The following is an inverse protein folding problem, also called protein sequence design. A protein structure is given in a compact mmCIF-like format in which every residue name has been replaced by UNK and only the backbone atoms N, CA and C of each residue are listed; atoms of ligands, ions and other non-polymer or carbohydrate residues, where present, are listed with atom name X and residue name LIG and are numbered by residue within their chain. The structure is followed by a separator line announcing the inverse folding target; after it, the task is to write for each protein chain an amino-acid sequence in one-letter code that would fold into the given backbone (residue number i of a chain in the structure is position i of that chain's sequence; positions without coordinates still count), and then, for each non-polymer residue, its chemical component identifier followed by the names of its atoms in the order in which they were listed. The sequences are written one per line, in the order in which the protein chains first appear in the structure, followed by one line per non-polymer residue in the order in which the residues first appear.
data_IF_473242755795
#
_entry.id   IF_473242755795
#
_cell.length_a   1.000
_cell.length_b   1.000
_cell.length_c   1.000
_cell.angle_alpha   90.00
_cell.angle_beta   90.00
_cell.angle_gamma   90.00
#
_symmetry.space_group_name_H-M   'P 1'
#
loop_
_entity.id
_entity.type
_entity.pdbx_description
1 polymer ?
#
# COMPACT_ATOMS: atom_id res chain seq x y z
N UNK A 1 -8.78 -17.74 -38.94
CA UNK A 1 -10.02 -17.95 -37.94
C UNK A 1 -9.86 -16.56 -37.03
N UNK A 2 -10.98 -15.67 -37.01
CA UNK A 2 -11.40 -14.75 -36.32
C UNK A 2 -10.62 -15.00 -35.05
N UNK A 3 -9.63 -13.36 -34.49
CA UNK A 3 -9.37 -13.65 -33.15
C UNK A 3 -10.93 -13.33 -32.44
N UNK A 4 -10.81 -14.15 -31.20
CA UNK A 4 -12.52 -14.21 -30.14
C UNK A 4 -11.50 -12.83 -29.60
N UNK A 5 -12.04 -11.45 -29.85
CA UNK A 5 -11.73 -10.03 -29.06
C UNK A 5 -11.93 -10.56 -28.21
N UNK A 6 -10.87 -10.23 -27.10
CA UNK A 6 -11.07 -10.76 -25.26
C UNK A 6 -11.97 -9.85 -24.46
N UNK A 7 -13.14 -10.42 -24.44
CA UNK A 7 -14.03 -9.60 -23.89
C UNK A 7 -14.29 -9.24 -22.15
N UNK A 8 -13.86 -8.10 -21.89
CA UNK A 8 -14.24 -7.41 -20.43
C UNK A 8 -15.23 -8.52 -19.48
N UNK A 9 -14.50 -8.75 -18.63
CA UNK A 9 -14.99 -9.33 -17.13
C UNK A 9 -14.96 -9.12 -15.62
N UNK A 10 -16.10 -8.73 -15.78
CA UNK A 10 -16.19 -8.14 -14.03
C UNK A 10 -15.08 -9.27 -12.85
N UNK A 11 -14.24 -8.43 -12.05
CA UNK A 11 -13.14 -9.19 -11.81
C UNK A 11 -12.31 -8.57 -10.66
N UNK A 12 -11.38 -9.33 -10.51
CA UNK A 12 -10.41 -8.69 -9.51
C UNK A 12 -8.67 -9.02 -9.78
N UNK A 13 -8.11 -8.10 -9.79
CA UNK A 13 -6.52 -8.50 -10.18
C UNK A 13 -5.91 -8.19 -9.01
N UNK A 14 -5.14 -9.00 -9.35
CA UNK A 14 -3.88 -9.33 -7.93
C UNK A 14 -2.91 -8.69 -8.58
N UNK A 15 -1.97 -7.54 -7.84
CA UNK A 15 -0.61 -7.30 -8.60
C UNK A 15 0.31 -7.80 -7.38
N UNK A 16 1.67 -8.28 -8.19
CA UNK A 16 3.00 -8.25 -6.75
C UNK A 16 3.22 -7.89 -5.93
N UNK A 17 2.86 -6.69 -5.97
CA UNK A 17 3.53 -4.99 -5.20
C UNK A 17 2.06 -5.06 -3.97
N UNK A 18 1.41 -6.14 -3.89
CA UNK A 18 0.32 -6.53 -2.95
C UNK A 18 -0.83 -5.47 -3.22
N UNK A 19 -1.06 -4.84 -3.98
CA UNK A 19 -2.20 -4.03 -4.30
C UNK A 19 -3.64 -5.02 -5.06
N UNK A 20 -4.56 -4.55 -5.22
CA UNK A 20 -5.64 -4.81 -5.92
C UNK A 20 -6.68 -4.26 -6.50
N UNK A 21 -6.67 -4.58 -7.68
CA UNK A 21 -7.66 -3.92 -8.41
C UNK A 21 -8.66 -4.75 -8.94
N UNK A 22 -9.93 -3.95 -8.59
CA UNK A 22 -11.67 -4.20 -9.21
C UNK A 22 -12.06 -3.31 -10.04
N UNK A 23 -12.96 -4.23 -11.49
CA UNK A 23 -13.26 -3.72 -12.02
C UNK A 23 -13.58 -4.60 -13.76
N UNK A 24 -13.81 -4.08 -14.47
CA UNK A 24 -13.90 -4.96 -15.20
C UNK A 24 -12.78 -5.29 -16.37
N UNK A 25 -11.98 -6.00 -16.28
CA UNK A 25 -10.92 -6.66 -16.79
C UNK A 25 -10.81 -7.50 -18.26
N UNK A 26 -9.66 -6.96 -18.83
CA UNK A 26 -9.80 -7.63 -20.15
C UNK A 26 -8.00 -7.92 -20.45
N UNK A 27 -7.81 -9.28 -20.87
CA UNK A 27 -6.24 -9.03 -21.17
C UNK A 27 -6.04 -9.02 -22.82
N UNK A 28 -5.46 -8.50 -23.18
CA UNK A 28 -4.54 -8.14 -24.22
C UNK A 28 -3.56 -8.25 -24.52
N UNK A 29 -2.55 -9.56 -24.81
CA UNK A 29 -1.29 -9.83 -25.29
C UNK A 29 -0.79 -10.03 -23.88
N UNK A 30 0.15 -8.71 -24.11
CA UNK A 30 1.05 -9.05 -22.18
C UNK A 30 0.58 -7.47 -21.47
N UNK A 31 -0.45 -7.45 -21.87
CA UNK A 31 -0.99 -6.04 -20.80
C UNK A 31 -2.56 -6.69 -20.03
N UNK A 32 -2.59 -6.27 -19.42
CA UNK A 32 -4.40 -6.47 -18.43
C UNK A 32 -4.96 -4.79 -18.47
N UNK A 33 -5.92 -4.77 -18.99
CA UNK A 33 -7.11 -3.25 -19.06
C UNK A 33 -8.13 -3.51 -18.32
N UNK A 34 -8.02 -2.63 -17.29
CA UNK A 34 -9.06 -2.58 -15.61
C UNK A 34 -9.43 -1.53 -16.13
N UNK A 35 -11.25 -1.63 -16.20
CA UNK A 35 -11.91 -0.09 -16.24
C UNK A 35 -12.39 0.10 -14.90
N UNK A 36 -11.99 0.99 -14.26
CA UNK A 36 -12.39 1.59 -13.16
C UNK A 36 -13.21 2.85 -13.15
N UNK A 37 -13.60 3.59 -12.10
CA UNK A 37 -15.00 4.37 -12.28
C UNK A 37 -14.35 5.74 -13.30
N UNK A 38 -12.79 5.86 -12.56
CA UNK A 38 -12.74 7.03 -13.34
C UNK A 38 -11.87 6.93 -14.49
N UNK A 39 -11.86 5.70 -15.57
CA UNK A 39 -10.64 6.13 -16.59
C UNK A 39 -10.50 4.02 -16.91
N UNK A 40 -9.39 3.94 -17.61
CA UNK A 40 -8.98 2.33 -17.48
C UNK A 40 -7.50 2.47 -17.32
N UNK A 41 -6.83 1.19 -16.45
CA UNK A 41 -5.49 1.54 -16.14
C UNK A 41 -4.98 -0.22 -16.93
N UNK A 42 -3.96 0.17 -17.55
CA UNK A 42 -3.45 -0.86 -17.98
C UNK A 42 -1.59 -1.18 -16.99
N UNK A 43 -2.05 -2.60 -16.72
CA UNK A 43 -0.89 -3.27 -16.40
C UNK A 43 0.07 -4.25 -17.06
N UNK A 44 1.15 -4.93 -16.93
CA UNK A 44 1.56 -5.68 -17.72
C UNK A 44 1.27 -6.86 -16.91
N UNK A 45 1.53 -7.75 -17.79
CA UNK A 45 0.90 -9.30 -17.43
C UNK A 45 2.20 -9.73 -16.37
N UNK A 46 3.30 -9.25 -16.75
CA UNK A 46 4.54 -9.73 -15.29
C UNK A 46 4.34 -8.83 -14.12
N UNK A 47 3.50 -8.12 -14.04
CA UNK A 47 3.15 -7.30 -12.77
C UNK A 47 1.88 -7.76 -11.92
N UNK A 48 1.16 -8.72 -12.61
CA UNK A 48 -0.25 -9.35 -12.34
C UNK A 48 0.66 -10.98 -11.67
N UNK A 49 -0.30 -10.49 -10.48
CA UNK A 49 0.06 -11.97 -9.46
C UNK A 49 -1.12 -12.94 -10.08
N UNK A 50 -2.17 -12.37 -10.18
CA UNK A 50 -3.59 -13.07 -10.49
C UNK A 50 -4.94 -12.34 -10.71
N UNK A 51 -5.48 -12.99 -11.73
CA UNK A 51 -6.73 -12.40 -11.93
C UNK A 51 -7.59 -13.70 -12.04
N UNK A 52 -8.59 -12.76 -10.91
CA UNK A 52 -9.48 -13.81 -9.86
C UNK A 52 -11.08 -13.41 -10.19
N UNK A 53 -12.25 -13.50 -10.05
CA UNK A 53 -13.22 -13.34 -9.98
C UNK A 53 -13.90 -12.01 -8.80
N UNK A 54 -13.31 -12.65 -7.98
CA UNK A 54 -13.52 -12.18 -6.78
C UNK A 54 -12.37 -12.43 -5.38
N UNK A 55 -12.73 -11.54 -4.42
CA UNK A 55 -11.61 -11.43 -3.59
C UNK A 55 -11.40 -12.50 -2.64
N UNK A 56 -12.20 -13.43 -2.38
CA UNK A 56 -12.82 -14.54 -1.95
C UNK A 56 -11.41 -15.29 -2.91
N UNK A 57 -11.88 -15.58 -4.05
CA UNK A 57 -10.78 -16.53 -4.79
C UNK A 57 -9.41 -15.49 -4.65
N UNK A 58 -9.56 -14.47 -4.62
CA UNK A 58 -7.62 -13.63 -4.52
C UNK A 58 -7.30 -14.12 -3.07
N UNK A 59 -7.92 -14.23 -2.11
CA UNK A 59 -7.58 -15.04 -0.96
C UNK A 59 -7.01 -16.43 -0.95
N UNK A 60 -7.89 -16.99 -1.51
CA UNK A 60 -7.58 -18.78 -1.73
C UNK A 60 -6.38 -18.53 -2.45
N UNK A 61 -6.27 -17.97 -3.59
CA UNK A 61 -5.40 -18.37 -4.56
C UNK A 61 -3.99 -17.61 -3.86
N UNK A 62 -4.06 -16.91 -2.88
CA UNK A 62 -3.14 -16.04 -2.26
C UNK A 62 -2.41 -17.28 -1.05
N UNK A 63 -3.24 -17.94 -0.13
CA UNK A 63 -2.89 -19.42 0.46
C UNK A 63 -2.28 -20.06 0.30
N UNK A 64 -3.06 -20.76 -0.98
CA UNK A 64 -2.36 -21.58 -1.74
C UNK A 64 -1.00 -21.61 -2.44
N UNK A 65 -0.48 -20.07 -2.33
CA UNK A 65 1.06 -20.05 -3.09
C UNK A 65 1.93 -19.54 -1.71
N UNK A 66 1.27 -19.81 -0.51
CA UNK A 66 2.45 -19.98 0.71
C UNK A 66 3.26 -21.10 0.56
N UNK A 67 4.61 -21.39 0.34
CA UNK A 67 5.45 -22.38 0.20
C UNK A 67 5.69 -22.60 1.20
N UNK A 68 5.98 -21.96 2.25
CA UNK A 68 6.33 -22.50 3.60
C UNK A 68 5.20 -21.33 4.69
N UNK A 69 4.83 -22.50 5.11
CA UNK A 69 3.55 -21.99 6.04
C UNK A 69 4.15 -21.41 7.50
N UNK A 70 4.32 -19.97 7.54
CA UNK A 70 4.48 -19.69 8.91
C UNK A 70 3.45 -19.09 9.68
N UNK A 71 3.80 -18.74 11.01
CA UNK A 71 3.00 -17.60 11.86
C UNK A 71 2.56 -16.10 11.00
N UNK A 72 4.32 -16.21 10.38
CA UNK A 72 4.17 -14.68 9.95
C UNK A 72 3.68 -14.68 8.72
N UNK A 73 3.65 -15.74 7.72
CA UNK A 73 2.79 -16.09 6.55
C UNK A 73 1.47 -15.45 6.87
N UNK A 74 0.70 -16.06 7.50
CA UNK A 74 -0.87 -16.44 7.92
C UNK A 74 -0.96 -14.84 8.87
N UNK A 75 -0.04 -14.26 9.23
CA UNK A 75 -0.60 -13.03 9.65
C UNK A 75 -0.11 -11.89 9.07
N UNK A 76 0.17 -12.35 7.93
CA UNK A 76 0.34 -10.78 6.32
C UNK A 76 -0.83 -10.94 5.70
N UNK A 77 -1.18 -12.89 5.36
CA UNK A 77 -2.36 -12.96 4.39
C UNK A 77 -3.17 -11.94 5.34
N UNK A 78 -3.62 -12.05 7.01
CA UNK A 78 -5.00 -12.08 7.17
C UNK A 78 -4.83 -10.34 7.88
N UNK A 79 -3.65 -9.93 7.29
CA UNK A 79 -3.00 -7.80 7.14
C UNK A 79 -4.12 -8.00 5.66
N UNK A 80 -3.65 -8.62 4.65
CA UNK A 80 -4.13 -8.44 3.32
C UNK A 80 -5.88 -8.47 3.73
N UNK A 81 -6.11 -9.53 4.32
CA UNK A 81 -8.15 -9.61 4.36
C UNK A 81 -8.08 -8.70 5.14
N UNK A 82 -7.85 -8.45 5.89
CA UNK A 82 -8.38 -7.03 6.68
C UNK A 82 -8.43 -5.94 5.74
N UNK A 83 -7.63 -5.39 4.99
CA UNK A 83 -7.23 -4.21 4.38
C UNK A 83 -8.82 -4.57 3.13
N UNK A 84 -9.35 -5.71 3.01
CA UNK A 84 -10.14 -5.80 1.36
C UNK A 84 -11.19 -6.09 2.34
N UNK A 85 -11.43 -6.02 3.57
CA UNK A 85 -12.85 -6.66 4.01
C UNK A 85 -12.90 -7.87 4.59
N UNK A 86 -12.14 -8.40 4.51
CA UNK A 86 -12.30 -10.20 4.33
C UNK A 86 -12.40 -10.36 5.86
N UNK A 87 -12.77 -10.17 6.65
CA UNK A 87 -12.81 -10.19 8.22
C UNK A 87 -12.96 -11.62 8.66
N UNK A 88 -13.71 -12.35 7.77
CA UNK A 88 -13.70 -13.59 8.30
C UNK A 88 -12.83 -14.39 8.30
N UNK A 89 -11.99 -13.99 7.15
CA UNK A 89 -10.91 -14.66 6.43
C UNK A 89 -9.91 -14.32 7.33
N UNK A 90 -9.59 -13.14 8.08
CA UNK A 90 -8.38 -12.57 9.00
C UNK A 90 -8.72 -13.34 10.17
N UNK A 91 -9.92 -14.03 10.54
CA UNK A 91 -9.66 -14.18 11.74
C UNK A 91 -9.12 -15.88 12.00
N UNK A 92 -9.73 -16.16 10.25
CA UNK A 92 -8.92 -18.22 10.18
C UNK A 92 -7.39 -17.71 10.21
N UNK A 93 -6.48 -17.00 9.68
CA UNK A 93 -5.97 -17.01 9.45
C UNK A 93 -4.81 -16.32 10.67
N UNK A 94 -5.57 -15.88 11.93
CA UNK A 94 -4.91 -15.36 12.94
C UNK A 94 -4.86 -16.66 14.03
N UNK A 95 -5.66 -17.21 13.57
CA UNK A 95 -6.37 -18.96 14.00
C UNK A 95 -4.76 -19.96 13.87
N UNK A 96 -4.24 -19.76 12.33
CA UNK A 96 -3.48 -20.48 12.27
C UNK A 96 -1.99 -19.89 12.38
N UNK A 97 -2.00 -18.73 12.26
CA UNK A 97 -0.57 -18.10 13.40
C UNK A 97 -0.38 -18.15 14.79
N UNK A 98 -1.55 -18.45 15.70
CA UNK A 98 -1.68 -18.99 16.81
C UNK A 98 -1.52 -20.41 17.11
N UNK A 99 -1.49 -21.13 16.32
CA UNK A 99 -1.36 -22.66 15.96
C UNK A 99 -0.19 -23.01 15.82
N UNK A 100 0.80 -22.52 14.89
CA UNK A 100 1.83 -21.96 14.61
C UNK A 100 2.98 -21.97 15.81
N UNK A 101 2.40 -20.47 16.19
CA UNK A 101 3.07 -19.91 17.36
C UNK A 101 2.19 -18.80 18.43
N UNK A 102 1.86 -19.34 19.69
CA UNK A 102 1.16 -19.40 20.56
C UNK A 102 1.30 -17.75 20.99
N UNK A 103 2.70 -17.64 20.95
CA UNK A 103 3.11 -16.29 21.36
C UNK A 103 3.84 -15.35 20.17
N UNK A 104 3.01 -15.15 19.18
CA UNK A 104 4.04 -14.19 18.44
C UNK A 104 3.20 -12.77 18.70
N UNK A 105 4.22 -12.21 18.55
CA UNK A 105 4.13 -10.40 18.90
C UNK A 105 3.18 -9.87 18.16
N UNK A 106 3.16 -9.98 16.94
CA UNK A 106 2.04 -9.77 15.79
C UNK A 106 0.83 -10.20 16.00
N UNK A 107 0.28 -10.98 16.68
CA UNK A 107 -0.76 -11.48 16.58
C UNK A 107 -1.89 -11.20 17.50
N UNK A 108 -1.37 -10.58 18.66
CA UNK A 108 -2.57 -9.22 19.53
C UNK A 108 -2.40 -7.92 19.01
N UNK A 109 -1.97 -7.84 17.80
CA UNK A 109 -2.18 -6.45 17.09
C UNK A 109 -3.07 -7.02 15.74
N UNK A 110 -3.27 -8.22 14.97
CA UNK A 110 -3.83 -8.91 14.11
C UNK A 110 -5.49 -8.83 15.12
N UNK A 111 -5.32 -9.33 15.82
CA UNK A 111 -6.39 -9.77 16.87
C UNK A 111 -7.30 -8.04 16.84
N UNK A 112 -6.49 -7.03 17.19
CA UNK A 112 -6.88 -5.76 17.78
C UNK A 112 -7.58 -5.37 16.44
N UNK A 113 -6.95 -5.16 15.05
CA UNK A 113 -7.39 -4.76 14.27
C UNK A 113 -8.18 -5.55 13.23
N UNK A 114 -8.90 -6.83 13.66
CA UNK A 114 -10.13 -7.55 13.21
C UNK A 114 -10.86 -6.88 14.15
N UNK A 115 -10.73 -6.93 15.66
CA UNK A 115 -12.16 -6.45 15.92
C UNK A 115 -12.40 -4.82 16.59
N UNK A 116 -11.50 -4.14 15.53
CA UNK A 116 -11.98 -3.01 15.36
C UNK A 116 -12.46 -3.32 13.72
N UNK A 117 -12.40 -4.04 12.81
CA UNK A 117 -12.92 -4.41 11.56
C UNK A 117 -14.18 -4.94 10.95
N UNK A 118 -14.79 -5.74 12.27
CA UNK A 118 -15.90 -5.87 13.04
C UNK A 118 -17.06 -5.02 12.93
N UNK A 119 -16.46 -4.01 13.83
CA UNK A 119 -17.13 -2.84 14.59
C UNK A 119 -18.12 -1.79 13.51
N UNK A 120 -19.22 -2.04 13.19
CA UNK A 120 -19.66 -1.20 12.41
C UNK A 120 -19.57 0.04 12.07
N UNK A 121 -19.02 0.89 10.95
CA UNK A 121 -19.09 2.49 11.24
C UNK A 121 -17.30 2.91 11.34
N UNK A 122 -16.90 2.56 12.17
CA UNK A 122 -15.57 2.17 12.36
C UNK A 122 -14.72 1.65 11.65
N UNK A 123 -15.07 0.56 10.87
CA UNK A 123 -13.76 -0.22 10.12
C UNK A 123 -14.15 0.78 8.54
N UNK A 124 -13.12 1.95 8.29
CA UNK A 124 -12.77 2.43 7.31
C UNK A 124 -12.11 1.59 6.30
N UNK A 125 -12.47 0.93 6.07
CA UNK A 125 -11.72 -0.06 4.75
C UNK A 125 -11.20 0.71 4.00
N UNK A 126 -9.45 0.66 3.95
CA UNK A 126 -8.15 2.11 3.19
C UNK A 126 -8.63 2.36 1.69
N UNK A 127 -9.89 1.04 1.02
CA UNK A 127 -10.01 1.44 -0.21
C UNK A 127 -11.93 2.69 -0.11
N UNK A 128 -12.04 2.93 1.12
CA UNK A 128 -12.95 4.12 0.73
C UNK A 128 -12.30 5.45 0.91
N UNK A 129 -10.81 5.01 0.40
CA UNK A 129 -9.75 6.65 -0.01
C UNK A 129 -9.37 6.20 -1.46
N UNK A 130 -10.32 5.49 -2.25
CA UNK A 130 -9.78 5.70 -4.27
C UNK A 130 -9.77 6.83 -4.02
N UNK A 131 -10.70 8.08 -3.99
CA UNK A 131 -10.48 9.40 -4.02
C UNK A 131 -9.89 10.06 -3.19
N UNK A 132 -9.51 9.49 -1.69
CA UNK A 132 -8.41 10.82 -1.38
C UNK A 132 -6.73 10.08 -1.26
N UNK A 133 -6.53 8.63 -1.56
CA UNK A 133 -5.66 8.42 -1.38
C UNK A 133 -5.00 8.59 -2.86
N UNK A 134 -5.45 8.30 -3.92
CA UNK A 134 -5.25 8.60 -5.30
C UNK A 134 -5.52 10.32 -5.80
N UNK A 135 -6.02 10.62 -4.79
CA UNK A 135 -5.93 12.24 -4.91
C UNK A 135 -4.76 12.81 -4.42
N UNK A 136 -4.84 12.17 -2.54
CA UNK A 136 -3.77 12.34 -1.83
C UNK A 136 -1.95 11.92 -2.59
N UNK A 137 -1.68 11.23 -3.32
CA UNK A 137 -1.00 11.07 -4.34
C UNK A 137 -0.66 11.72 -5.96
N UNK A 138 -1.83 12.06 -6.17
CA UNK A 138 -1.92 12.96 -7.52
C UNK A 138 -1.38 14.28 -7.41
N UNK A 139 -2.43 15.01 -6.10
CA UNK A 139 -2.28 16.26 -5.13
C UNK A 139 -0.59 16.48 -4.81
N UNK A 140 -0.46 14.80 -3.85
CA UNK A 140 1.56 15.31 -3.91
C UNK A 140 2.03 15.53 -4.99
N UNK A 141 2.01 14.74 -6.30
CA UNK A 141 2.67 15.01 -7.48
C UNK A 141 2.64 15.85 -7.98
N UNK A 142 1.63 16.64 -7.66
CA UNK A 142 1.17 18.03 -8.73
C UNK A 142 1.53 19.00 -7.89
N UNK A 143 1.63 19.03 -6.50
CA UNK A 143 2.22 19.88 -5.70
C UNK A 143 3.55 19.83 -5.34
N UNK A 144 4.43 18.43 -5.59
CA UNK A 144 5.77 18.64 -5.72
C UNK A 144 6.20 19.40 -7.35
N UNK A 145 5.25 18.90 -8.24
CA UNK A 145 5.51 20.05 -9.42
C UNK A 145 5.60 21.27 -9.43
N UNK A 146 4.35 21.76 -8.60
CA UNK A 146 4.35 23.23 -8.72
C UNK A 146 5.58 24.04 -8.21
N UNK A 147 6.40 23.39 -7.52
CA UNK A 147 7.29 24.07 -7.23
C UNK A 147 8.89 24.20 -8.44
N UNK A 148 9.93 24.87 -8.34
CA UNK A 148 10.99 25.19 -8.64
C UNK A 148 11.64 23.88 -8.76
N UNK A 149 12.29 23.08 -10.12
CA UNK A 149 12.57 21.79 -10.22
C UNK A 149 13.41 21.54 -9.12
N UNK A 150 14.93 22.87 -8.71
CA UNK A 150 15.69 23.21 -8.23
C UNK A 150 15.53 22.69 -6.61
N UNK A 151 14.05 23.12 -6.21
CA UNK A 151 13.74 22.32 -4.71
C UNK A 151 13.57 21.30 -4.25
N UNK A 152 13.37 20.39 -5.66
CA UNK A 152 13.21 18.71 -5.41
C UNK A 152 14.60 18.31 -5.39
N UNK A 153 15.52 18.39 -6.50
CA UNK A 153 16.65 18.18 -6.66
C UNK A 153 17.46 18.49 -5.21
N UNK A 154 17.33 19.65 -4.37
CA UNK A 154 18.28 20.48 -3.37
C UNK A 154 17.56 19.74 -2.38
N UNK A 155 16.59 19.30 -2.43
CA UNK A 155 15.44 18.40 -0.84
C UNK A 155 16.80 17.12 -1.07
N UNK A 156 16.30 16.56 -2.25
CA UNK A 156 17.10 15.03 -2.36
C UNK A 156 18.80 14.87 -2.29
N UNK A 157 19.52 16.26 -2.65
CA UNK A 157 20.84 15.83 -2.66
C UNK A 157 21.42 16.37 -1.31
N UNK A 158 20.87 17.37 -0.64
CA UNK A 158 21.62 17.76 0.72
C UNK A 158 20.53 17.37 1.94
N UNK A 159 19.17 17.55 1.95
CA UNK A 159 18.04 17.93 3.18
C UNK A 159 17.93 16.77 3.86
N UNK A 160 17.08 15.64 2.36
CA UNK A 160 16.66 14.52 3.12
C UNK A 160 17.69 13.37 3.47
N UNK A 161 19.24 12.97 3.29
CA UNK A 161 20.30 12.39 3.52
C UNK A 161 20.20 12.93 5.35
N UNK A 162 20.08 14.06 5.44
CA UNK A 162 20.68 14.53 6.80
C UNK A 162 19.16 14.23 7.85
N UNK A 163 18.30 14.24 7.11
CA UNK A 163 16.66 13.75 8.17
C UNK A 163 16.96 12.54 8.16
N UNK A 164 17.19 11.71 7.21
CA UNK A 164 16.82 10.53 7.10
C UNK A 164 18.48 9.79 8.11
N UNK A 165 19.58 9.86 8.43
CA UNK A 165 20.53 9.65 8.74
C UNK A 165 20.51 10.14 10.76
N UNK A 166 19.82 11.46 10.85
CA UNK A 166 19.31 11.46 12.19
C UNK A 166 18.08 11.65 12.69
N UNK A 167 17.39 12.15 12.04
CA UNK A 167 15.87 12.00 12.26
C UNK A 167 15.43 10.71 12.53
N UNK A 168 15.36 10.03 12.08
CA UNK A 168 14.82 8.61 11.68
C UNK A 168 16.00 7.71 12.35
N UNK A 169 16.87 7.83 12.64
CA UNK A 169 18.13 6.63 13.19
C UNK A 169 17.47 6.05 14.17
N UNK A 170 17.06 6.98 15.51
CA UNK A 170 16.66 6.08 16.07
C UNK A 170 15.21 5.89 16.67
N UNK A 171 14.32 6.07 14.93
CA UNK A 171 12.77 5.59 14.83
C UNK A 171 11.95 6.84 15.42
N UNK A 172 12.38 7.61 16.47
CA UNK A 172 11.54 8.62 17.17
C UNK A 172 10.83 9.31 15.63
N UNK A 173 10.82 9.98 14.56
CA UNK A 173 9.83 10.15 13.48
C UNK A 173 9.88 9.55 12.46
N UNK A 174 9.42 7.96 12.83
CA UNK A 174 8.96 7.11 11.75
C UNK A 174 7.48 6.84 11.64
N UNK A 175 6.92 5.81 10.70
CA UNK A 175 5.87 6.07 10.44
C UNK A 175 5.23 5.44 11.50
N UNK A 176 5.78 4.65 12.35
CA UNK A 176 5.59 4.00 14.13
C UNK A 176 4.90 4.95 15.27
N UNK A 177 5.38 5.84 14.51
CA UNK A 177 5.84 6.87 16.09
C UNK A 177 4.27 8.14 16.34
N UNK A 178 3.42 8.19 16.70
CA UNK A 178 2.23 9.76 17.07
C UNK A 178 3.04 11.07 16.76
N UNK A 179 3.80 11.17 16.07
CA UNK A 179 4.38 12.59 15.93
C UNK A 179 3.39 13.05 14.59
N UNK A 180 3.44 14.34 14.44
CA UNK A 180 3.10 15.07 14.09
C UNK A 180 4.10 15.45 12.57
N UNK A 181 5.03 15.08 13.28
CA UNK A 181 6.50 15.32 11.76
C UNK A 181 6.74 13.58 11.24
N UNK A 182 6.64 13.44 10.58
CA UNK A 182 7.10 11.70 10.45
C UNK A 182 7.78 11.92 9.31
N UNK A 183 8.60 10.97 9.19
CA UNK A 183 9.38 10.79 7.50
C UNK A 183 9.53 9.01 7.70
N UNK A 184 9.89 8.56 6.59
CA UNK A 184 9.87 7.69 5.57
C UNK A 184 11.16 6.89 5.22
N UNK A 185 11.96 6.08 5.78
CA UNK A 185 12.77 5.51 5.64
C UNK A 185 12.79 4.20 4.46
N UNK A 186 13.83 4.13 3.36
CA UNK A 186 13.64 3.48 2.32
C UNK A 186 14.40 2.05 3.18
N UNK A 187 13.72 0.44 2.64
CA UNK A 187 14.02 -0.67 2.96
C UNK A 187 15.58 -0.57 2.73
N UNK A 188 15.82 -1.13 3.98
CA UNK A 188 17.67 -1.48 4.72
C UNK A 188 18.46 -1.67 3.27
N UNK A 189 19.30 -0.97 2.34
CA UNK A 189 19.95 -1.57 1.31
C UNK A 189 19.46 -1.36 -0.09
N UNK A 190 18.22 -0.52 0.22
CA UNK A 190 17.60 -0.04 -1.38
C UNK A 190 17.65 2.11 -0.88
N UNK A 191 17.99 2.47 -2.32
CA UNK A 191 17.59 3.82 -2.58
C UNK A 191 15.94 3.89 -2.04
N UNK A 192 15.92 5.44 -1.79
CA UNK A 192 14.56 6.33 -1.62
C UNK A 192 14.00 6.29 -3.21
N UNK A 193 12.74 5.69 -2.77
CA UNK A 193 12.00 5.96 -4.23
C UNK A 193 11.53 7.17 -4.17
N UNK A 194 10.94 7.58 -5.65
CA UNK A 194 10.34 9.51 -5.52
C UNK A 194 9.16 9.58 -4.87
N UNK A 195 8.17 8.54 -4.70
CA UNK A 195 7.32 8.88 -3.65
C UNK A 195 7.22 8.95 -2.41
N UNK A 196 8.60 8.28 -1.83
CA UNK A 196 8.91 8.87 -0.65
C UNK A 196 9.42 9.73 -0.64
N UNK A 197 10.37 10.11 -1.26
CA UNK A 197 11.35 11.29 -1.38
C UNK A 197 9.95 12.74 -1.37
N UNK A 198 9.05 12.49 -1.82
CA UNK A 198 8.06 14.01 -2.20
C UNK A 198 6.88 13.71 -1.00
N UNK A 199 6.88 12.71 -0.41
CA UNK A 199 6.32 12.47 1.16
C UNK A 199 7.39 13.06 2.30
N UNK A 200 8.31 12.81 2.34
CA UNK A 200 9.35 13.34 2.96
C UNK A 200 9.42 15.17 2.83
N UNK A 201 9.39 15.58 1.56
CA UNK A 201 9.89 16.66 1.11
C UNK A 201 8.32 17.65 1.73
N UNK A 202 7.24 16.82 1.34
CA UNK A 202 5.83 17.45 2.12
C UNK A 202 5.66 17.70 3.51
N UNK A 203 6.30 16.76 4.50
CA UNK A 203 6.22 16.59 5.87
C UNK A 203 7.00 17.35 6.31
N UNK A 204 8.49 17.93 5.30
CA UNK A 204 9.07 18.80 5.88
C UNK A 204 9.13 20.09 5.75
N UNK A 205 7.77 20.59 5.03
CA UNK A 205 7.82 22.08 4.59
C UNK A 205 6.69 22.23 5.08
N UNK A 206 5.90 21.47 5.65
CA UNK A 206 4.44 21.81 7.12
C UNK A 206 5.41 22.59 7.92
N UNK A 207 6.79 22.01 8.40
CA UNK A 207 7.55 23.09 9.19
C UNK A 207 8.37 24.46 8.81
N UNK A 208 8.21 24.71 7.46
CA UNK A 208 8.82 26.12 7.16
C UNK A 208 8.03 26.84 6.87
N UNK A 209 8.45 28.35 7.85
CA UNK A 209 7.61 29.16 7.49
C UNK A 209 8.34 30.07 6.61
N UNK A 210 7.92 30.23 5.17
CA UNK A 210 8.57 30.54 4.14
C UNK A 210 8.85 32.31 4.25
N UNK A 211 7.90 32.69 5.25
CA UNK A 211 7.70 34.32 5.44
C UNK A 211 8.78 34.39 6.83
N UNK A 212 9.36 33.47 7.47
CA UNK A 212 10.19 34.04 8.67
C UNK A 212 11.38 32.23 8.48
N UNK A 213 11.81 32.34 7.72
CA UNK A 213 12.86 31.09 7.17
C UNK A 213 14.17 30.77 8.85
N UNK A 214 13.98 31.97 9.00
CA UNK A 214 15.44 31.90 10.47
C UNK A 214 14.80 31.83 11.66
N UNK A 215 13.64 31.55 12.11
CA UNK A 215 13.19 31.41 13.38
C UNK A 215 12.43 29.83 13.55
#
# INVERSE_FOLDING_TARGET
MPAVDPTPQEGVLLLRNGEVLEGKIVRVGDFYYVAVPNGQVRIRAADVEAACRTLQEGYRFKRQNIRLPSAQEHLNLGQWCIRHGLVEEAQQELEEALRLQPDHPLAALLRRRIEIAKQPGLFRPPHSSEGAAKNDSYELDHWVRSFPPMVVEQFTQSVQPILLNNCTAAGCHGPAEKGRFSLLKPPTGQLATRRLTQRNLASTLQWINPKEPLR
#
